data_IF_992905531416
#
_entry.id   IF_992905531416
#
_cell.length_a   1.000
_cell.length_b   1.000
_cell.length_c   1.000
_cell.angle_alpha   90.00
_cell.angle_beta   90.00
_cell.angle_gamma   90.00
#
_symmetry.space_group_name_H-M   'P 1'
#
loop_
_entity.id
_entity.type
_entity.pdbx_description
1 polymer ?
#
# COMPACT_ATOMS: atom_id res chain seq x y z
N UNK A 1 5.83 -5.74 -0.34
CA UNK A 1 6.73 -6.61 -0.28
C UNK A 1 7.78 -7.54 -1.66
N UNK A 2 8.05 -5.69 -1.87
CA UNK A 2 8.72 -5.95 -3.66
C UNK A 2 10.19 -6.44 -3.80
N UNK A 3 11.27 -5.38 -3.12
CA UNK A 3 12.69 -5.34 -3.00
C UNK A 3 12.75 -7.16 -2.53
N UNK A 4 12.24 -7.51 -1.65
CA UNK A 4 12.67 -9.07 -0.71
C UNK A 4 12.14 -10.04 -1.94
N UNK A 5 11.38 -9.76 -2.39
CA UNK A 5 10.76 -10.43 -3.70
C UNK A 5 12.02 -10.74 -5.19
N UNK A 6 12.21 -9.72 -5.29
CA UNK A 6 13.07 -9.52 -6.24
C UNK A 6 14.81 -9.82 -5.80
N UNK A 7 14.88 -10.38 -4.50
CA UNK A 7 16.14 -10.26 -3.90
C UNK A 7 16.85 -9.77 -3.71
N UNK A 8 16.37 -8.66 -4.09
CA UNK A 8 17.44 -7.28 -3.97
C UNK A 8 17.91 -6.58 -2.49
N UNK A 9 18.97 -6.46 -1.82
CA UNK A 9 19.17 -5.55 -0.35
C UNK A 9 18.96 -4.14 -0.10
N UNK A 10 18.30 -3.18 -0.91
CA UNK A 10 18.24 -2.35 -1.09
C UNK A 10 17.19 -1.88 -1.57
N UNK A 11 15.98 -0.96 -1.14
CA UNK A 11 14.67 -0.43 -1.86
C UNK A 11 14.94 0.40 -3.04
N UNK A 12 14.29 0.27 -3.72
CA UNK A 12 14.38 1.59 -4.73
C UNK A 12 12.88 2.19 -5.13
N UNK A 13 12.64 3.71 -5.56
CA UNK A 13 11.52 4.36 -5.56
C UNK A 13 10.38 4.06 -6.37
N UNK A 14 10.52 2.96 -7.10
CA UNK A 14 9.86 2.20 -7.92
C UNK A 14 9.33 1.33 -6.87
N UNK A 15 10.04 0.54 -5.93
CA UNK A 15 9.26 -0.04 -4.74
C UNK A 15 8.41 0.49 -4.23
N UNK A 16 8.60 1.84 -3.87
CA UNK A 16 7.19 2.38 -2.92
C UNK A 16 6.09 2.80 -3.38
N UNK A 17 6.23 2.97 -4.98
CA UNK A 17 5.55 3.87 -5.38
C UNK A 17 4.14 2.19 -6.28
N UNK A 18 4.91 0.87 -6.17
CA UNK A 18 4.20 -0.03 -6.82
C UNK A 18 3.52 -0.35 -5.34
N UNK A 19 4.40 -0.30 -4.29
CA UNK A 19 3.59 -0.65 -2.42
C UNK A 19 2.51 0.46 -2.04
N UNK A 20 2.27 1.77 -2.68
CA UNK A 20 1.25 2.50 -2.15
C UNK A 20 0.21 2.33 -3.16
N UNK A 21 0.52 2.21 -4.95
CA UNK A 21 -0.30 2.13 -5.50
C UNK A 21 -1.53 0.39 -4.93
N UNK A 22 -0.48 -0.45 -4.19
CA UNK A 22 -1.01 -1.72 -4.26
C UNK A 22 -2.15 -1.55 -2.64
N UNK A 23 -1.71 -0.72 -1.80
CA UNK A 23 -2.23 -0.72 -0.66
C UNK A 23 -3.51 0.29 -0.64
N UNK A 24 -3.06 1.06 -0.94
CA UNK A 24 -4.00 2.35 -1.36
C UNK A 24 -5.44 2.26 -2.40
N UNK A 25 -5.13 1.65 -3.45
CA UNK A 25 -6.19 1.38 -4.43
C UNK A 25 -6.46 0.23 -4.52
N UNK A 26 -5.61 -0.94 -4.15
CA UNK A 26 -6.16 -2.24 -4.21
C UNK A 26 -7.14 -2.72 -2.73
N UNK A 27 -6.57 -1.62 -1.56
CA UNK A 27 -7.54 -2.10 -0.34
C UNK A 27 -8.77 -1.05 -0.01
N UNK A 28 -9.13 -0.29 -1.08
CA UNK A 28 -9.58 0.99 -1.21
C UNK A 28 -11.47 0.08 -0.25
N UNK A 29 -11.76 -0.94 -1.11
CA UNK A 29 -12.98 -1.53 -1.38
C UNK A 29 -12.52 -2.02 0.45
N UNK A 30 -12.05 -2.36 1.15
CA UNK A 30 -11.85 -3.10 2.58
C UNK A 30 -11.55 -1.63 3.66
N UNK A 31 -11.23 -0.55 3.13
CA UNK A 31 -10.99 0.83 3.99
C UNK A 31 -12.30 0.70 5.27
N UNK A 32 -11.70 0.56 6.31
CA UNK A 32 -12.58 1.29 7.73
C UNK A 32 -12.58 2.89 7.79
N UNK A 33 -12.08 3.99 6.95
CA UNK A 33 -12.27 5.15 7.62
C UNK A 33 -13.62 5.84 6.91
N UNK A 34 -14.18 5.45 6.14
CA UNK A 34 -15.72 5.68 5.61
C UNK A 34 -16.26 5.08 7.27
N UNK A 35 -16.57 4.34 7.39
CA UNK A 35 -17.05 3.24 8.52
C UNK A 35 -17.12 4.31 9.24
N UNK A 36 -16.07 4.87 10.17
CA UNK A 36 -15.37 5.38 11.62
C UNK A 36 -16.10 6.95 11.27
N UNK A 37 -15.60 7.69 9.74
CA UNK A 37 -15.96 9.06 9.58
C UNK A 37 -17.13 9.39 9.66
N UNK A 38 -17.63 8.70 9.80
CA UNK A 38 -19.27 9.29 10.50
C UNK A 38 -19.49 9.85 11.41
N UNK A 39 -18.90 9.12 12.46
CA UNK A 39 -19.11 9.37 13.98
C UNK A 39 -18.25 10.65 14.23
N UNK A 40 -17.01 11.12 13.46
CA UNK A 40 -16.75 12.24 13.96
C UNK A 40 -16.74 13.71 13.30
#
# INVERSE_FOLDING_TARGET
MFAIRARRKTVTEKDFLDAVNKVTKGYQKFSATPKYMVYN
#
